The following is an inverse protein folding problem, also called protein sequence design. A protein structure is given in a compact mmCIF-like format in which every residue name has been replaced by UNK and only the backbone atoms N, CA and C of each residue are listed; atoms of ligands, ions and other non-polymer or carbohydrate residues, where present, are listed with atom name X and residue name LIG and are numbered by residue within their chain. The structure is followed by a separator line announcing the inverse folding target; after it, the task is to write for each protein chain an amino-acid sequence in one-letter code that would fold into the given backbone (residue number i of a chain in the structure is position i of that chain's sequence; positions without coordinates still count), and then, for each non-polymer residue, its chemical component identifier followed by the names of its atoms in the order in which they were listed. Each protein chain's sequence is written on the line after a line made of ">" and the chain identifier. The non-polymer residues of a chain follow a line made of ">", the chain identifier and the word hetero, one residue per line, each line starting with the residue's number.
data_IF_333284505767
#
_entry.id   IF_333284505767
#
_cell.length_a   1.000
_cell.length_b   1.000
_cell.length_c   1.000
_cell.angle_alpha   90.00
_cell.angle_beta   90.00
_cell.angle_gamma   90.00
#
_symmetry.space_group_name_H-M   'P 1'
#
loop_
_entity.id
_entity.type
_entity.pdbx_description
1 polymer ?
#
# COMPACT_ATOMS: atom_id res chain seq x y z
N UNK A 1 -19.24 -22.71 12.55
CA UNK A 1 -19.62 -21.86 13.39
C UNK A 1 -18.54 -20.35 12.49
N UNK A 2 -19.60 -19.42 11.57
CA UNK A 2 -19.93 -18.88 10.86
C UNK A 2 -19.24 -17.34 11.55
N UNK A 3 -18.27 -16.98 11.99
CA UNK A 3 -17.70 -15.66 12.56
C UNK A 3 -18.35 -14.54 11.07
N UNK A 4 -19.47 -14.06 12.08
CA UNK A 4 -20.46 -12.62 11.22
C UNK A 4 -19.30 -12.00 11.34
N UNK A 5 -18.69 -11.41 10.07
CA UNK A 5 -17.64 -10.72 9.77
C UNK A 5 -18.48 -9.19 10.16
N UNK A 6 -18.30 -8.63 11.40
CA UNK A 6 -18.53 -7.41 11.67
C UNK A 6 -17.56 -6.34 10.71
N UNK A 7 -18.20 -5.43 10.63
CA UNK A 7 -17.27 -3.70 9.87
C UNK A 7 -17.99 -2.75 10.88
N UNK A 8 -17.20 -1.53 10.76
CA UNK A 8 -17.04 -0.36 11.35
C UNK A 8 -17.41 0.82 10.13
N UNK A 9 -18.45 1.47 10.29
CA UNK A 9 -18.80 2.54 9.27
C UNK A 9 -18.62 4.01 9.82
N UNK A 10 -17.54 4.40 9.17
CA UNK A 10 -17.70 5.60 9.92
C UNK A 10 -17.96 6.95 8.78
N UNK A 11 -18.68 7.59 9.22
CA UNK A 11 -19.79 8.94 8.86
C UNK A 11 -18.93 10.25 9.25
N UNK A 12 -18.94 10.76 8.32
CA UNK A 12 -17.69 12.30 8.65
C UNK A 12 -17.67 13.68 7.82
N UNK A 13 -18.02 14.55 8.45
CA UNK A 13 -17.90 15.85 7.82
C UNK A 13 -16.63 16.62 8.30
N UNK A 14 -15.80 17.01 7.50
CA UNK A 14 -14.71 18.13 7.48
C UNK A 14 -15.30 19.64 7.10
N UNK A 15 -14.92 21.00 7.38
CA UNK A 15 -15.15 21.97 6.99
C UNK A 15 -14.93 22.15 5.74
N UNK A 16 -15.49 22.12 4.79
CA UNK A 16 -14.66 23.14 3.30
C UNK A 16 -13.97 23.98 2.83
N UNK A 17 -13.38 24.68 4.26
CA UNK A 17 -12.25 26.05 4.08
C UNK A 17 -11.13 25.71 3.65
N UNK A 18 -10.83 24.44 3.48
CA UNK A 18 -9.34 24.08 2.99
C UNK A 18 -9.68 22.61 2.76
N UNK A 19 -8.80 22.29 1.34
CA UNK A 19 -8.65 21.28 0.81
C UNK A 19 -8.07 19.97 1.37
N UNK A 20 -6.93 20.91 1.70
CA UNK A 20 -6.02 20.36 2.69
C UNK A 20 -5.97 19.56 4.05
N UNK A 21 -7.16 19.49 4.69
CA UNK A 21 -7.96 19.13 5.35
C UNK A 21 -7.99 17.62 4.80
N UNK A 22 -9.56 18.04 4.63
CA UNK A 22 -9.77 16.63 3.62
C UNK A 22 -9.28 15.72 3.28
N UNK A 23 -8.36 15.74 2.22
CA UNK A 23 -7.18 15.20 1.68
C UNK A 23 -6.54 14.58 3.08
N UNK A 24 -5.91 15.44 3.78
CA UNK A 24 -5.16 14.77 5.34
C UNK A 24 -6.33 13.52 5.50
N UNK A 25 -7.23 13.89 6.52
CA UNK A 25 -8.26 12.66 6.58
C UNK A 25 -8.37 11.52 5.43
N UNK A 26 -8.68 12.41 4.69
CA UNK A 26 -8.61 10.91 3.29
C UNK A 26 -7.38 9.98 3.41
N UNK A 27 -6.30 10.80 3.56
CA UNK A 27 -4.79 9.97 3.34
C UNK A 27 -4.69 8.97 4.94
N UNK A 28 -5.24 9.44 5.64
CA UNK A 28 -4.94 8.44 6.45
C UNK A 28 -6.44 7.50 6.86
N UNK A 29 -7.73 7.40 6.26
CA UNK A 29 -8.25 6.07 5.73
C UNK A 29 -8.01 5.56 5.22
N UNK A 30 -7.43 5.65 3.62
CA UNK A 30 -6.63 5.29 2.93
C UNK A 30 -6.02 4.16 3.24
N UNK A 31 -4.62 4.85 4.42
CA UNK A 31 -3.47 4.23 4.83
C UNK A 31 -4.13 2.98 5.91
N UNK A 32 -5.53 3.04 6.18
CA UNK A 32 -6.06 1.85 7.14
C UNK A 32 -7.00 0.88 6.26
N UNK A 33 -6.77 1.38 5.17
CA UNK A 33 -7.54 0.58 4.35
C UNK A 33 -8.88 0.75 4.43
N UNK A 34 -9.10 1.77 4.35
CA UNK A 34 -10.86 2.32 4.49
C UNK A 34 -11.53 2.28 3.15
N UNK A 35 -12.64 1.57 3.14
CA UNK A 35 -13.26 1.06 1.34
C UNK A 35 -14.23 2.76 1.88
N UNK A 36 -14.45 3.53 0.59
CA UNK A 36 -15.21 4.42 0.39
C UNK A 36 -16.37 3.77 -0.18
N UNK A 37 -17.64 3.50 0.62
CA UNK A 37 -19.08 3.19 -0.33
C UNK A 37 -19.57 5.07 -0.95
N UNK A 38 -19.45 6.17 -0.26
CA UNK A 38 -19.64 7.40 -0.99
C UNK A 38 -18.45 7.95 -0.30
N UNK A 39 -19.25 9.72 -0.87
CA UNK A 39 -18.08 10.99 0.19
C UNK A 39 -18.48 11.16 1.61
N UNK A 40 -17.36 11.11 2.58
CA UNK A 40 -17.57 10.94 3.87
C UNK A 40 -18.26 9.60 4.32
N UNK A 41 -18.14 9.04 3.86
CA UNK A 41 -18.78 7.54 4.32
C UNK A 41 -17.81 6.03 3.93
N UNK A 42 -17.08 5.81 5.02
CA UNK A 42 -16.28 4.78 4.81
C UNK A 42 -16.72 3.38 5.50
N UNK A 43 -15.92 2.25 5.13
CA UNK A 43 -15.91 1.49 5.69
C UNK A 43 -15.06 0.71 6.25
N UNK A 44 -14.62 -0.03 7.45
CA UNK A 44 -13.24 -0.79 7.53
C UNK A 44 -13.77 -2.43 8.16
N UNK A 45 -13.22 -3.87 8.66
CA UNK A 45 -13.51 -4.68 9.01
C UNK A 45 -13.01 -3.90 10.40
N UNK A 46 -13.96 -4.91 11.71
CA UNK A 46 -13.74 -4.58 12.94
C UNK A 46 -12.93 -5.54 13.17
N UNK A 47 -11.88 -5.18 13.32
CA UNK A 47 -10.29 -5.85 13.67
C UNK A 47 -9.35 -5.63 14.61
N UNK A 48 -8.83 -6.29 15.20
CA UNK A 48 -7.82 -5.58 16.79
C UNK A 48 -6.79 -4.29 15.96
N UNK A 49 -7.17 -3.13 16.88
CA UNK A 49 -6.12 -2.42 16.31
C UNK A 49 -6.67 -1.56 14.99
N UNK A 50 -7.95 -2.30 14.89
CA UNK A 50 -8.90 -0.60 13.87
C UNK A 50 -9.59 0.35 14.04
N UNK A 51 -10.02 -0.05 15.48
CA UNK A 51 -10.63 1.17 16.35
C UNK A 51 -9.68 1.83 16.81
N UNK A 52 -8.70 1.54 17.24
CA UNK A 52 -7.97 2.95 17.89
C UNK A 52 -7.18 3.59 16.83
N UNK A 53 -6.95 3.25 15.80
CA UNK A 53 -6.74 3.85 14.68
C UNK A 53 -7.31 4.63 13.81
N UNK A 54 -8.69 4.05 14.13
CA UNK A 54 -9.84 4.81 13.54
C UNK A 54 -10.58 5.99 14.47
N UNK A 55 -9.81 6.00 16.09
CA UNK A 55 -10.45 7.01 17.07
C UNK A 55 -9.46 7.92 16.79
N UNK A 56 -8.38 7.43 16.40
CA UNK A 56 -7.40 9.21 16.03
C UNK A 56 -7.50 9.25 15.29
N UNK A 57 -8.06 9.17 14.27
CA UNK A 57 -8.51 9.82 12.89
C UNK A 57 -9.73 10.74 12.94
N UNK A 58 -10.65 10.33 14.34
CA UNK A 58 -11.47 11.16 14.53
C UNK A 58 -11.18 12.01 14.98
N UNK A 59 -10.29 11.76 16.20
CA UNK A 59 -9.67 13.15 17.16
C UNK A 59 -8.80 14.37 15.84
N UNK A 60 -8.46 13.55 14.95
CA UNK A 60 -8.05 14.38 13.78
C UNK A 60 -8.94 15.44 13.46
N UNK A 61 -10.29 14.74 13.08
CA UNK A 61 -11.30 15.55 12.14
C UNK A 61 -11.97 16.46 13.46
N UNK A 62 -12.11 16.01 14.68
CA UNK A 62 -12.53 17.04 15.93
C UNK A 62 -11.85 18.29 16.12
N UNK A 63 -10.25 17.70 15.75
CA UNK A 63 -9.46 18.92 15.64
C UNK A 63 -9.48 20.13 14.46
N UNK A 64 -9.88 19.49 13.07
CA UNK A 64 -9.89 20.27 12.17
C UNK A 64 -11.81 21.00 12.20
N UNK A 65 -12.21 20.67 13.33
CA UNK A 65 -13.41 21.60 12.89
C UNK A 65 -14.97 20.44 12.91
N UNK A 66 -14.50 19.51 12.35
CA UNK A 66 -15.47 18.47 11.60
C UNK A 66 -16.06 17.96 12.60
N UNK A 67 -16.88 16.94 12.41
CA UNK A 67 -17.90 15.63 13.11
C UNK A 67 -17.74 14.44 12.77
N UNK A 68 -18.17 13.23 13.54
CA UNK A 68 -17.77 11.84 12.68
C UNK A 68 -18.64 11.25 13.75
N UNK A 69 -19.56 10.31 13.06
CA UNK A 69 -19.83 9.12 14.02
C UNK A 69 -19.69 7.80 13.29
N UNK A 70 -19.53 6.67 14.24
CA UNK A 70 -19.21 5.34 13.93
C UNK A 70 -20.36 4.27 14.38
N UNK A 71 -20.72 4.06 13.41
CA UNK A 71 -21.80 2.42 13.10
C UNK A 71 -20.95 1.19 13.42
N UNK A 72 -21.23 -0.05 14.04
CA UNK A 72 -21.16 -0.97 14.00
C UNK A 72 -22.00 -1.92 13.14
N UNK A 73 -21.65 -2.51 12.03
CA UNK A 73 -22.48 -3.46 11.50
C UNK A 73 -22.35 -4.62 11.68
N UNK A 74 -23.14 -5.06 12.72
CA UNK A 74 -23.05 -6.70 13.12
C UNK A 74 -23.52 -7.33 12.37
N UNK A 75 -24.84 -6.91 11.31
CA UNK A 75 -25.27 -7.97 10.67
C UNK A 75 -25.89 -6.70 8.91
N UNK A 76 -25.10 -7.99 8.05
CA UNK A 76 -25.06 -7.31 6.48
C UNK A 76 -26.30 -8.64 5.87
N UNK A 77 -27.45 -7.96 4.79
CA UNK A 77 -27.80 -9.03 3.93
C UNK A 77 -26.08 -9.52 2.99
N UNK A 78 -26.80 -11.00 2.44
CA UNK A 78 -26.02 -11.82 1.61
C UNK A 78 -25.13 -11.03 0.43
N UNK A 79 -26.03 -10.45 0.34
CA UNK A 79 -25.80 -9.64 -1.08
C UNK A 79 -24.69 -8.21 -1.05
N UNK A 80 -25.38 -7.73 0.52
CA UNK A 80 -24.20 -6.64 0.22
C UNK A 80 -22.89 -6.93 1.49
N UNK A 81 -23.06 -8.01 2.07
CA UNK A 81 -21.61 -8.58 2.49
C UNK A 81 -21.02 -8.69 1.68
N UNK A 82 -21.13 -9.72 0.46
CA UNK A 82 -20.45 -9.93 -0.50
C UNK A 82 -19.57 -9.18 -1.46
N UNK A 83 -20.86 -8.01 -1.46
CA UNK A 83 -20.12 -6.71 -2.62
C UNK A 83 -18.95 -5.87 -1.84
N UNK A 84 -19.19 -5.79 -0.28
CA UNK A 84 -18.03 -5.37 0.41
C UNK A 84 -16.67 -6.07 0.40
N UNK A 85 -16.66 -7.49 0.69
CA UNK A 85 -15.81 -8.35 0.70
C UNK A 85 -14.90 -7.92 -0.84
N UNK A 86 -15.88 -8.08 -1.93
CA UNK A 86 -15.10 -8.15 -2.75
C UNK A 86 -14.77 -6.67 -3.01
N UNK A 87 -15.27 -5.89 -2.83
CA UNK A 87 -14.83 -4.70 -2.97
C UNK A 87 -13.49 -3.53 -2.63
N UNK A 88 -13.21 -4.88 -1.12
CA UNK A 88 -11.53 -4.72 -0.54
C UNK A 88 -10.95 -5.41 -1.11
N UNK A 89 -10.94 -7.06 -1.62
CA UNK A 89 -10.12 -7.63 -2.30
C UNK A 89 -9.63 -6.87 -3.92
N UNK A 90 -11.12 -6.36 -4.59
CA UNK A 90 -10.28 -5.33 -5.70
C UNK A 90 -9.45 -4.00 -5.47
N UNK A 91 -9.51 -3.52 -4.58
CA UNK A 91 -8.72 -2.26 -4.00
C UNK A 91 -7.52 -2.81 -3.69
N UNK A 92 -6.97 -3.91 -2.47
CA UNK A 92 -6.27 -4.56 -2.49
C UNK A 92 -5.35 -5.33 -3.81
N UNK A 93 -5.98 -5.86 -4.78
CA UNK A 93 -5.72 -6.70 -6.21
C UNK A 93 -5.10 -5.56 -6.93
N UNK A 94 -5.82 -4.38 -6.90
CA UNK A 94 -5.01 -3.08 -7.50
C UNK A 94 -3.71 -3.08 -7.61
N UNK A 95 -3.73 -2.64 -5.97
CA UNK A 95 -2.20 -2.41 -5.71
C UNK A 95 -1.16 -3.08 -5.79
N UNK A 96 -1.13 -4.56 -5.94
CA UNK A 96 -0.91 -5.70 -6.04
C UNK A 96 -0.44 -5.75 -7.64
N UNK A 97 -1.27 -5.43 -8.21
CA UNK A 97 -1.18 -5.63 -9.62
C UNK A 97 -0.26 -4.07 -10.13
N UNK A 98 -0.34 -2.79 -9.51
CA UNK A 98 0.75 -1.99 -9.43
C UNK A 98 1.99 -2.13 -9.16
N UNK A 99 2.32 -2.96 -8.07
CA UNK A 99 3.41 -3.13 -7.54
C UNK A 99 4.35 -3.98 -8.69
N UNK A 100 3.54 -5.30 -9.03
CA UNK A 100 3.97 -6.09 -10.42
C UNK A 100 4.57 -5.26 -11.77
N UNK A 101 3.39 -4.42 -12.08
CA UNK A 101 3.62 -3.29 -13.32
C UNK A 101 5.18 -2.48 -12.83
N UNK A 102 5.16 -1.87 -11.83
CA UNK A 102 6.71 -0.85 -11.70
C UNK A 102 7.73 -1.91 -11.72
N UNK A 103 7.56 -3.44 -11.17
CA UNK A 103 8.66 -4.20 -11.18
C UNK A 103 8.93 -4.09 -12.84
N UNK A 104 8.02 -4.53 -13.81
CA UNK A 104 8.54 -5.03 -14.82
C UNK A 104 8.34 -3.77 -15.83
N UNK A 105 7.82 -2.79 -15.69
CA UNK A 105 8.22 -1.79 -16.44
C UNK A 105 9.45 -0.97 -16.13
N UNK A 106 9.52 -0.53 -14.97
CA UNK A 106 10.55 0.59 -14.11
C UNK A 106 11.46 -0.49 -13.96
N UNK A 107 11.54 -1.17 -12.62
CA UNK A 107 12.82 -1.41 -12.25
C UNK A 107 13.76 -2.51 -13.01
N UNK A 108 12.89 -3.54 -13.53
CA UNK A 108 13.76 -4.56 -14.64
C UNK A 108 14.50 -3.36 -15.73
N UNK A 109 13.54 -2.22 -16.37
CA UNK A 109 14.18 -1.80 -17.50
C UNK A 109 15.31 -1.22 -17.17
N UNK A 110 15.30 -0.25 -15.76
CA UNK A 110 16.28 0.37 -15.21
C UNK A 110 17.62 -0.12 -15.31
N UNK A 111 17.39 -1.73 -14.28
CA UNK A 111 19.09 -2.49 -14.76
C UNK A 111 19.30 -2.95 -16.29
N UNK A 112 18.22 -3.25 -16.98
CA UNK A 112 18.47 -3.39 -18.35
C UNK A 112 19.43 -2.22 -19.09
N UNK A 113 18.84 -0.87 -18.56
CA UNK A 113 19.40 0.12 -19.53
C UNK A 113 20.57 0.56 -19.10
N UNK A 114 21.48 0.38 -17.35
CA UNK A 114 21.97 0.38 -17.33
C UNK A 114 23.42 -0.60 -17.65
N UNK A 115 22.98 -1.85 -17.85
CA UNK A 115 23.97 -2.67 -18.40
C UNK A 115 24.16 -2.28 -19.59
N UNK A 116 22.80 -1.67 -20.57
CA UNK A 116 23.18 -1.32 -21.65
C UNK A 116 24.05 -0.07 -22.14
N UNK A 117 23.98 0.48 -21.30
CA UNK A 117 24.91 1.72 -20.96
C UNK A 117 26.22 1.49 -20.68
N UNK A 118 26.41 0.52 -20.31
CA UNK A 118 27.93 0.22 -19.33
C UNK A 118 28.15 0.68 -17.92
N UNK A 119 27.01 1.37 -17.70
CA UNK A 119 26.98 2.10 -16.26
C UNK A 119 27.33 1.61 -14.86
N UNK A 120 28.11 0.69 -15.06
CA UNK A 120 28.57 0.06 -13.93
C UNK A 120 29.16 0.89 -12.69
N UNK A 121 28.23 1.74 -12.13
CA UNK A 121 28.65 2.49 -10.94
C UNK A 121 28.42 2.59 -9.34
N UNK A 122 28.84 2.46 -8.37
CA UNK A 122 28.25 2.03 -6.88
C UNK A 122 27.33 3.08 -6.77
N UNK A 123 27.52 4.20 -7.24
CA UNK A 123 26.11 5.38 -7.31
C UNK A 123 24.71 4.64 -7.53
N UNK A 124 24.85 4.22 -8.94
CA UNK A 124 23.41 3.91 -9.70
C UNK A 124 22.98 2.54 -9.32
N UNK A 125 24.21 1.59 -8.39
CA UNK A 125 23.93 0.62 -7.53
C UNK A 125 22.80 1.15 -6.62
N UNK A 126 23.37 2.13 -5.92
CA UNK A 126 23.09 2.30 -4.54
C UNK A 126 21.29 3.00 -4.65
N UNK A 127 21.25 3.65 -6.00
CA UNK A 127 20.13 4.47 -6.53
C UNK A 127 19.08 3.22 -6.53
N UNK A 128 19.47 2.41 -7.59
CA UNK A 128 18.74 0.63 -8.21
C UNK A 128 18.03 0.50 -6.31
N UNK A 129 19.09 -0.01 -5.74
CA UNK A 129 18.41 -0.08 -3.96
C UNK A 129 17.74 0.69 -3.46
N UNK A 130 17.95 1.93 -3.56
CA UNK A 130 16.66 2.85 -2.85
C UNK A 130 15.58 2.58 -3.50
N UNK A 131 15.38 2.36 -4.91
CA UNK A 131 14.06 1.88 -5.23
C UNK A 131 13.37 0.32 -5.11
N UNK A 132 14.22 -0.70 -4.85
CA UNK A 132 14.14 -2.07 -4.06
C UNK A 132 13.23 -1.71 -2.74
N UNK A 133 14.28 -0.65 -2.11
CA UNK A 133 13.37 -0.58 -0.76
C UNK A 133 12.05 0.33 -0.77
N UNK A 134 12.02 1.39 -1.70
CA UNK A 134 10.39 1.90 -2.36
C UNK A 134 9.64 0.81 -2.61
N UNK A 135 9.76 -0.18 -3.65
CA UNK A 135 8.85 -1.51 -3.32
C UNK A 135 8.62 -2.16 -2.30
N UNK A 136 9.58 -2.75 -1.64
CA UNK A 136 9.10 -3.17 -0.34
C UNK A 136 8.56 -2.75 0.83
N UNK A 137 8.91 -1.59 0.88
CA UNK A 137 8.08 -0.58 1.89
C UNK A 137 6.11 -0.42 1.41
N UNK A 138 6.29 -0.55 0.06
CA UNK A 138 4.86 -0.49 -0.59
C UNK A 138 4.28 -1.76 -0.44
N UNK A 139 4.87 -2.82 -0.75
CA UNK A 139 4.40 -3.89 -0.41
C UNK A 139 3.69 -4.46 0.62
N UNK A 140 4.38 -4.32 1.88
CA UNK A 140 4.13 -4.35 3.33
C UNK A 140 3.17 -3.27 3.80
N UNK A 141 2.99 -1.90 3.09
CA UNK A 141 1.46 -1.40 3.18
C UNK A 141 0.29 -1.79 2.73
N UNK A 142 0.70 -2.40 1.55
CA UNK A 142 -0.84 -2.98 0.98
C UNK A 142 -1.29 -4.39 1.89
N UNK A 143 -0.11 -5.10 1.98
CA UNK A 143 -0.47 -6.62 3.00
C UNK A 143 -0.76 -6.24 4.02
N UNK A 144 -0.76 -5.04 4.63
CA UNK A 144 -0.96 -4.68 6.31
C UNK A 144 -2.68 -3.72 6.11
N UNK A 145 -2.88 -3.50 5.09
CA UNK A 145 -4.60 -3.19 4.90
C UNK A 145 -5.30 -4.10 3.73
N UNK A 146 -4.70 -5.08 3.29
CA UNK A 146 -5.02 -6.30 2.61
C UNK A 146 -6.11 -7.13 3.85
N UNK A 147 -7.38 -6.75 4.21
CA UNK A 147 -8.05 -7.46 5.17
C UNK A 147 -8.66 -8.66 4.54
N UNK A 148 -9.24 -8.67 3.27
CA UNK A 148 -9.82 -9.92 2.53
C UNK A 148 -8.91 -11.02 2.20
N UNK A 149 -7.97 -10.84 2.30
CA UNK A 149 -6.78 -11.81 1.04
C UNK A 149 -7.36 -11.60 -0.38
N UNK A 150 -6.48 -10.54 -0.94
CA UNK A 150 -7.15 -10.41 -2.40
C UNK A 150 -6.15 -11.47 -2.86
N UNK A 151 -6.36 -11.69 -4.18
CA UNK A 151 -5.72 -12.25 -5.17
C UNK A 151 -4.12 -11.01 -5.92
N UNK A 152 -2.88 -11.67 -6.04
CA UNK A 152 -2.46 -10.99 -6.50
C UNK A 152 -0.49 -10.98 -5.81
N UNK A 153 -0.88 -11.41 -4.46
CA UNK A 153 -0.14 -11.03 -3.79
C UNK A 153 1.24 -11.78 -3.48
N UNK A 154 0.81 -13.13 -3.98
CA UNK A 154 2.06 -13.93 -3.94
C UNK A 154 3.09 -13.43 -5.37
N UNK A 155 2.18 -13.25 -6.66
CA UNK A 155 2.82 -12.69 -7.76
C UNK A 155 3.31 -11.53 -6.94
N UNK A 156 2.95 -10.08 -6.57
CA UNK A 156 3.53 -9.03 -5.98
C UNK A 156 5.21 -9.42 -5.11
N UNK A 157 5.09 -10.51 -4.44
CA UNK A 157 6.17 -10.65 -3.62
C UNK A 157 7.17 -11.59 -4.63
N UNK A 158 6.93 -12.86 -5.44
CA UNK A 158 7.90 -13.22 -6.63
C UNK A 158 8.46 -12.09 -7.21
N UNK A 159 7.82 -10.87 -7.50
CA UNK A 159 8.28 -9.90 -8.98
C UNK A 159 9.07 -8.89 -7.87
N UNK A 160 9.06 -8.84 -6.76
CA UNK A 160 9.92 -7.98 -5.35
C UNK A 160 10.77 -8.93 -5.59
N UNK A 161 10.66 -10.42 -5.08
CA UNK A 161 11.77 -11.25 -5.08
C UNK A 161 12.74 -11.20 -6.58
N UNK A 162 12.65 -11.18 -7.40
CA UNK A 162 12.64 -10.74 -8.86
C UNK A 162 13.64 -9.83 -8.71
N UNK A 163 13.48 -8.22 -8.69
CA UNK A 163 13.74 -7.39 -8.52
C UNK A 163 15.48 -7.15 -7.32
N UNK A 164 15.19 -8.14 -6.60
CA UNK A 164 16.25 -8.28 -5.46
C UNK A 164 17.74 -9.04 -6.12
N UNK A 165 16.97 -10.32 -6.79
CA UNK A 165 18.09 -10.81 -7.79
C UNK A 165 18.66 -10.25 -8.43
N UNK A 166 18.31 -9.24 -9.28
CA UNK A 166 18.53 -8.78 -10.26
C UNK A 166 19.54 -7.52 -9.91
N UNK A 167 19.17 -6.68 -8.85
CA UNK A 167 20.06 -6.16 -7.84
C UNK A 167 21.15 -6.66 -7.57
N UNK A 168 21.61 -7.92 -6.85
CA UNK A 168 22.58 -8.74 -6.61
C UNK A 168 23.28 -9.04 -7.47
N UNK A 169 23.01 -9.22 -8.69
CA UNK A 169 23.25 -9.21 -10.17
C UNK A 169 23.99 -8.62 -10.55
N UNK A 170 23.12 -7.57 -10.17
CA UNK A 170 24.08 -6.22 -10.96
C UNK A 170 25.45 -5.63 -10.14
N UNK A 171 25.37 -5.60 -8.54
CA UNK A 171 26.39 -5.70 -7.89
C UNK A 171 27.45 -6.33 -7.77
N UNK A 172 27.14 -7.37 -8.27
CA UNK A 172 28.05 -8.51 -8.63
C UNK A 172 28.94 -7.59 -10.20
N UNK A 173 28.20 -7.44 -10.65
CA UNK A 173 28.99 -6.99 -12.03
C UNK A 173 29.13 -5.67 -12.07
N UNK A 174 29.15 -5.09 -11.66
CA UNK A 174 30.00 -3.54 -10.98
C UNK A 174 31.18 -3.96 -9.96
N UNK A 175 31.34 -4.73 -9.06
CA UNK A 175 32.29 -5.30 -8.41
C UNK A 175 33.30 -5.75 -8.99
N UNK A 176 32.88 -6.96 -10.21
CA UNK A 176 34.00 -6.94 -11.28
C UNK A 176 34.57 -6.06 -11.91
N UNK A 177 34.10 -5.34 -12.42
CA UNK A 177 34.23 -4.00 -13.15
C UNK A 177 35.42 -2.79 -12.93
N UNK A 178 34.69 -2.31 -11.41
CA UNK A 178 34.99 -1.13 -10.88
C UNK A 178 36.19 -1.96 -9.39
N UNK A 179 36.02 -3.12 -9.20
CA UNK A 179 36.89 -3.34 -8.14
C UNK A 179 36.31 -2.69 -6.43
N UNK A 180 36.87 -3.28 -5.49
CA UNK A 180 36.57 -3.06 -3.73
C UNK A 180 36.60 -1.07 -3.69
N UNK A 181 35.54 -0.85 -3.24
CA UNK A 181 35.60 0.92 -3.14
C UNK A 181 36.58 1.14 -2.06
N UNK A 182 36.96 0.04 -1.03
CA UNK A 182 37.82 0.20 -0.27
C UNK A 182 39.54 0.04 -0.67
N UNK A 183 39.92 0.17 -1.74
CA UNK A 183 41.40 -0.31 -2.39
C UNK A 183 41.91 0.78 -2.99
N UNK A 184 41.66 2.26 -2.94
CA UNK A 184 42.45 3.64 -3.41
C UNK A 184 43.18 3.44 -2.03
#
# INVERSE_FOLDING_TARGET
>A
MTIEERFLQLVYRVPSTTSRARVAVWRELKRLGALYIQQAVCVLPDRPGVRERLDKVRERIDELGGESMIFVLVALEEREHHKLVESFRENSAKEYAEIVEECETKFFKEIEFERFRQNYTFEETEEIRQDLEKLRRWLRKVEGRDWMSAPGRELAHEKVAECERLLDQFEADVYERVGDPGTV
#
